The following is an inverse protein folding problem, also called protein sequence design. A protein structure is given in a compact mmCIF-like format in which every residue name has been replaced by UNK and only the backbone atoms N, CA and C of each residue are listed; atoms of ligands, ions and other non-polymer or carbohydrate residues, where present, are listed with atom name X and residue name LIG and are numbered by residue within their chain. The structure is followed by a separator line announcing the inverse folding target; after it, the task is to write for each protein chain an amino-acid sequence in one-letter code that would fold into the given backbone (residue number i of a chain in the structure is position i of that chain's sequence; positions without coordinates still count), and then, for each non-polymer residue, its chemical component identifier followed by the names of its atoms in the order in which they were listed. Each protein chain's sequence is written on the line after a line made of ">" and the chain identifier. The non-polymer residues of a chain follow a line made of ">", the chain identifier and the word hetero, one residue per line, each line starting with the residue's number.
data_IF_200489713101
#
_entry.id   IF_200489713101
#
_cell.length_a   1.000
_cell.length_b   1.000
_cell.length_c   1.000
_cell.angle_alpha   90.00
_cell.angle_beta   90.00
_cell.angle_gamma   90.00
#
_symmetry.space_group_name_H-M   'P 1'
#
loop_
_entity.id
_entity.type
_entity.pdbx_description
1 polymer ?
#
# COMPACT_ATOMS: atom_id res chain seq x y z
N UNK A 1 -5.59 21.34 -16.73
CA UNK A 1 -5.41 20.31 -17.40
C UNK A 1 -3.47 20.43 -17.78
N UNK A 2 -2.72 21.24 -18.41
CA UNK A 2 -1.52 21.58 -18.35
C UNK A 2 -0.63 21.19 -16.82
N UNK A 3 -1.26 21.68 -16.01
CA UNK A 3 -0.77 21.69 -15.00
C UNK A 3 -0.40 20.06 -13.96
N UNK A 4 -1.31 19.70 -14.07
CA UNK A 4 -1.38 17.85 -13.98
C UNK A 4 -0.40 16.80 -14.73
N UNK A 5 -0.23 17.24 -15.61
CA UNK A 5 0.46 16.48 -16.51
C UNK A 5 1.98 17.35 -16.30
N UNK A 6 2.38 18.39 -15.98
CA UNK A 6 3.36 18.92 -15.25
C UNK A 6 3.90 18.48 -14.29
N UNK A 7 3.22 18.30 -13.15
CA UNK A 7 3.22 17.73 -11.77
C UNK A 7 3.16 16.64 -11.66
N UNK A 8 2.23 15.75 -12.39
CA UNK A 8 2.92 14.08 -12.43
C UNK A 8 4.22 13.88 -13.02
N UNK A 9 4.82 14.24 -14.48
CA UNK A 9 5.88 13.97 -14.66
C UNK A 9 6.81 14.25 -13.88
N UNK A 10 6.84 15.23 -13.08
CA UNK A 10 7.64 16.20 -12.09
C UNK A 10 7.99 14.79 -11.09
N UNK A 11 7.13 14.35 -10.73
CA UNK A 11 6.99 13.23 -9.59
C UNK A 11 7.70 12.00 -10.19
N UNK A 12 7.15 11.48 -11.18
CA UNK A 12 7.82 10.53 -12.17
C UNK A 12 9.33 10.61 -11.97
N UNK A 13 9.83 11.65 -12.71
CA UNK A 13 11.69 11.95 -12.36
C UNK A 13 12.13 11.49 -11.09
N UNK A 14 11.28 12.06 -10.16
CA UNK A 14 11.84 12.33 -8.50
C UNK A 14 11.80 10.66 -8.31
N UNK A 15 10.85 9.91 -8.84
CA UNK A 15 10.47 8.37 -9.04
C UNK A 15 11.48 7.55 -9.34
N UNK A 16 12.02 7.77 -10.47
CA UNK A 16 13.00 7.00 -11.29
C UNK A 16 14.43 7.28 -10.41
N UNK A 17 14.69 8.78 -9.94
CA UNK A 17 15.75 8.97 -9.62
C UNK A 17 16.29 7.85 -8.15
N UNK A 18 15.35 7.91 -7.36
CA UNK A 18 15.17 7.32 -6.09
C UNK A 18 14.94 6.15 -6.22
N UNK A 19 14.53 5.43 -7.48
CA UNK A 19 14.08 4.36 -7.54
C UNK A 19 15.61 3.28 -7.91
N UNK A 20 16.46 4.44 -8.92
CA UNK A 20 17.05 4.06 -9.63
C UNK A 20 18.43 4.14 -8.48
N UNK A 21 18.49 4.63 -7.61
CA UNK A 21 19.46 4.50 -6.46
C UNK A 21 19.40 3.09 -5.36
N UNK A 22 17.94 2.21 -5.17
CA UNK A 22 17.61 1.46 -4.56
C UNK A 22 17.28 0.18 -5.36
N UNK A 23 17.23 0.31 -6.68
CA UNK A 23 16.86 -0.69 -6.63
C UNK A 23 17.37 -2.52 -6.56
N UNK A 24 18.99 -2.40 -6.90
CA UNK A 24 19.74 -3.52 -6.20
C UNK A 24 19.47 -3.75 -5.23
N UNK A 25 19.04 -3.34 -4.31
CA UNK A 25 18.57 -3.96 -2.52
C UNK A 25 17.51 -4.73 -2.98
N UNK A 26 16.44 -3.88 -3.70
CA UNK A 26 14.75 -4.19 -2.97
C UNK A 26 14.40 -4.69 -4.24
N UNK A 27 13.01 -5.66 -3.58
CA UNK A 27 12.82 -6.79 -4.61
C UNK A 27 11.57 -5.90 -5.21
N UNK A 28 10.69 -5.12 -5.03
CA UNK A 28 10.40 -4.15 -5.79
C UNK A 28 10.11 -2.93 -5.24
N UNK A 29 9.20 -2.04 -6.12
CA UNK A 29 9.24 -0.73 -5.81
C UNK A 29 7.45 -0.41 -6.57
N UNK A 30 6.24 -0.21 -5.46
CA UNK A 30 5.31 0.37 -6.40
C UNK A 30 4.65 1.70 -5.91
N UNK A 31 4.29 2.48 -6.53
CA UNK A 31 3.64 3.97 -5.89
C UNK A 31 2.12 4.00 -5.78
N UNK A 32 1.99 3.78 -4.24
CA UNK A 32 0.66 4.51 -3.51
C UNK A 32 -0.13 5.78 -3.15
N UNK A 33 -0.74 6.38 -2.75
CA UNK A 33 -1.13 7.00 -2.32
C UNK A 33 -2.01 7.82 -3.43
N UNK A 34 -1.72 9.33 -3.75
CA UNK A 34 -2.34 10.34 -4.85
C UNK A 34 -1.97 10.00 -5.99
N UNK A 35 -0.56 9.47 -6.37
CA UNK A 35 0.38 9.48 -7.20
C UNK A 35 -0.22 7.91 -7.81
N UNK A 36 -0.57 7.07 -6.88
CA UNK A 36 -0.91 5.43 -7.32
C UNK A 36 -2.16 5.72 -8.00
N UNK A 37 -3.26 6.42 -7.24
CA UNK A 37 -4.60 6.31 -8.11
C UNK A 37 -4.89 7.05 -8.84
N UNK A 38 -4.53 8.33 -8.95
CA UNK A 38 -4.37 9.47 -9.36
C UNK A 38 -3.66 10.88 -10.43
N UNK A 39 -2.61 9.82 -10.98
CA UNK A 39 -1.84 10.29 -12.02
C UNK A 39 -2.35 10.74 -13.41
N UNK A 40 -2.11 11.90 -13.49
CA UNK A 40 -2.30 12.68 -14.81
C UNK A 40 -3.87 13.00 -14.47
N UNK A 41 -4.42 12.92 -13.11
CA UNK A 41 -6.22 13.30 -13.06
C UNK A 41 -6.30 14.39 -11.62
N UNK A 42 -5.21 13.79 -10.14
CA UNK A 42 -5.99 14.58 -9.26
C UNK A 42 -4.61 15.17 -8.89
N UNK A 43 -3.38 14.98 -9.30
CA UNK A 43 -1.91 15.26 -8.36
C UNK A 43 -1.72 16.69 -8.82
N UNK A 44 -1.83 17.86 -7.75
CA UNK A 44 -1.16 18.79 -7.87
C UNK A 44 0.07 19.31 -7.48
N UNK A 45 0.24 20.73 -7.20
CA UNK A 45 1.94 21.38 -7.00
C UNK A 45 2.18 20.68 -5.25
N UNK A 46 0.94 20.82 -4.67
CA UNK A 46 1.46 20.35 -3.39
C UNK A 46 1.50 18.77 -2.92
N UNK A 47 1.16 18.03 -4.04
CA UNK A 47 1.05 16.06 -3.75
C UNK A 47 2.54 15.73 -3.65
N UNK A 48 2.41 14.94 -2.53
CA UNK A 48 3.78 14.14 -2.17
C UNK A 48 3.62 12.84 -2.83
N UNK A 49 4.45 11.97 -2.74
CA UNK A 49 4.81 10.58 -3.00
C UNK A 49 4.71 9.80 -2.15
N UNK A 50 3.96 8.54 -2.58
CA UNK A 50 4.30 7.32 -1.30
C UNK A 50 4.44 6.44 -2.51
N UNK A 51 6.07 6.04 -1.87
CA UNK A 51 6.61 4.62 -2.93
C UNK A 51 6.32 3.72 -1.53
N UNK A 52 6.47 2.51 -2.19
CA UNK A 52 5.95 1.36 -1.01
C UNK A 52 7.21 0.12 -1.94
N UNK A 53 8.70 0.37 -0.94
CA UNK A 53 9.56 -0.55 -1.16
C UNK A 53 9.18 -1.51 -0.86
N UNK A 54 9.48 -2.96 -1.34
CA UNK A 54 9.74 -4.37 -0.52
C UNK A 54 10.78 -4.73 -0.94
N UNK A 55 11.62 -4.94 0.28
CA UNK A 55 13.00 -5.37 0.75
C UNK A 55 13.20 -6.59 1.75
N UNK A 56 13.97 -7.91 0.56
CA UNK A 56 13.83 -9.31 2.07
C UNK A 56 14.49 -8.72 3.07
N UNK A 57 14.86 -9.36 4.19
CA UNK A 57 15.14 -8.75 5.72
C UNK A 57 16.85 -8.91 5.88
N UNK A 58 17.02 -9.77 5.35
CA UNK A 58 18.63 -9.90 5.07
C UNK A 58 18.90 -8.57 4.02
N UNK A 59 18.85 -7.87 3.22
CA UNK A 59 19.02 -6.70 2.36
C UNK A 59 18.54 -5.45 3.54
N UNK A 60 18.06 -5.52 4.69
CA UNK A 60 17.93 -3.81 5.00
C UNK A 60 19.12 -3.35 5.42
N UNK A 61 20.30 -4.04 5.89
CA UNK A 61 21.56 -3.45 6.40
C UNK A 61 21.81 -2.28 4.84
N UNK A 62 22.10 -3.07 3.90
CA UNK A 62 22.43 -2.81 2.65
C UNK A 62 21.28 -1.37 1.91
N UNK A 63 20.24 -1.56 2.17
CA UNK A 63 19.05 -0.26 1.78
C UNK A 63 19.34 0.77 2.48
N UNK A 64 19.87 0.68 4.00
CA UNK A 64 20.17 1.84 4.99
C UNK A 64 21.24 2.70 5.03
N UNK A 65 22.33 2.06 4.19
CA UNK A 65 23.39 2.77 3.82
C UNK A 65 23.24 3.29 2.57
N UNK A 66 21.72 3.19 1.43
CA UNK A 66 21.88 4.08 0.61
C UNK A 66 21.61 5.17 0.48
N UNK A 67 21.84 6.74 -0.59
CA UNK A 67 21.98 8.02 -0.04
C UNK A 67 20.16 8.18 0.05
N UNK A 68 19.16 7.87 -0.23
CA UNK A 68 17.71 7.89 0.24
C UNK A 68 17.66 7.45 1.90
N UNK A 69 18.29 6.62 2.50
CA UNK A 69 17.78 5.90 3.38
C UNK A 69 18.85 6.52 4.24
N UNK A 70 20.09 7.03 4.61
CA UNK A 70 21.64 6.65 5.03
C UNK A 70 21.12 8.19 6.52
N UNK A 71 21.58 7.78 7.27
CA UNK A 71 20.86 8.35 8.69
C UNK A 71 20.04 8.79 8.79
N UNK A 72 18.72 8.08 7.89
CA UNK A 72 16.93 8.74 8.54
C UNK A 72 16.72 7.60 9.76
N UNK A 73 17.22 5.75 9.18
CA UNK A 73 16.42 4.79 10.24
C UNK A 73 17.47 4.76 11.48
N UNK A 74 17.05 4.76 12.51
CA UNK A 74 17.54 4.11 13.90
C UNK A 74 17.92 2.69 13.66
N UNK A 75 18.99 3.02 14.01
CA UNK A 75 20.08 1.20 14.58
C UNK A 75 19.02 0.52 15.16
N UNK A 76 17.65 0.59 15.93
CA UNK A 76 16.75 -0.06 16.92
C UNK A 76 15.91 -0.46 15.51
N UNK A 77 15.59 -0.06 14.61
CA UNK A 77 14.22 -0.20 13.32
C UNK A 77 15.09 -1.49 12.76
N UNK A 78 16.39 -1.43 12.34
CA UNK A 78 17.15 -1.85 11.59
C UNK A 78 17.06 -3.39 12.75
N UNK A 79 17.47 -3.76 13.71
CA UNK A 79 17.13 -4.92 14.57
C UNK A 79 15.77 -5.06 14.89
N UNK A 80 15.08 -4.28 14.90
CA UNK A 80 13.58 -4.49 15.14
C UNK A 80 13.05 -5.62 13.45
N UNK A 81 12.79 -5.13 12.32
CA UNK A 81 13.03 -5.48 11.28
C UNK A 81 14.02 -6.72 10.73
N UNK A 82 15.52 -7.00 11.40
CA UNK A 82 15.83 -8.03 11.22
C UNK A 82 15.68 -9.01 12.34
N UNK A 83 14.86 -8.80 12.82
CA UNK A 83 14.33 -9.96 13.99
C UNK A 83 13.17 -10.58 13.91
N UNK A 84 12.14 -9.64 12.71
CA UNK A 84 10.94 -9.61 12.11
C UNK A 84 10.20 -9.36 13.29
N UNK A 85 10.22 -8.55 14.47
CA UNK A 85 9.09 -7.93 15.38
C UNK A 85 8.31 -7.06 14.78
N UNK A 86 8.95 -6.22 13.51
CA UNK A 86 8.23 -5.62 12.77
C UNK A 86 8.28 -5.71 11.60
N UNK A 87 7.56 -5.37 10.40
CA UNK A 87 7.23 -5.83 8.72
C UNK A 87 7.27 -4.43 8.26
N UNK A 88 7.46 -3.39 8.88
CA UNK A 88 7.00 -2.05 8.07
C UNK A 88 8.05 -1.12 8.77
N UNK A 89 8.76 0.05 8.30
CA UNK A 89 9.18 1.19 8.82
C UNK A 89 8.85 2.19 7.64
N UNK A 90 9.17 3.62 7.62
CA UNK A 90 9.09 4.24 6.47
C UNK A 90 9.91 5.62 7.09
N UNK A 91 10.46 5.82 5.69
CA UNK A 91 11.65 7.34 6.08
C UNK A 91 10.99 8.41 4.87
N UNK A 92 10.67 9.58 5.16
CA UNK A 92 9.75 10.49 4.21
C UNK A 92 11.20 11.65 4.39
N UNK A 93 11.64 12.06 3.33
CA UNK A 93 12.59 13.16 2.51
C UNK A 93 11.80 13.92 1.81
N UNK A 94 12.36 15.19 1.96
CA UNK A 94 12.58 16.21 0.51
C UNK A 94 13.67 15.80 -0.60
N UNK A 95 12.77 15.73 -1.68
CA UNK A 95 13.80 15.12 -3.26
C UNK A 95 12.94 16.33 -4.10
N UNK A 96 13.98 17.73 -4.78
CA UNK A 96 13.66 18.16 -5.68
C UNK A 96 12.16 18.88 -5.33
N UNK A 97 12.29 19.22 -3.38
CA UNK A 97 11.51 19.98 -3.66
C UNK A 97 9.96 19.36 -2.92
N UNK A 98 9.63 18.19 -3.27
CA UNK A 98 8.86 17.40 -2.98
C UNK A 98 9.22 16.43 -2.13
N UNK A 99 7.85 16.17 -1.25
CA UNK A 99 8.22 15.05 -0.30
C UNK A 99 7.99 13.54 -0.35
N UNK A 100 8.73 12.98 -0.20
CA UNK A 100 8.97 11.24 -1.10
C UNK A 100 8.46 10.72 0.49
N UNK A 101 7.38 9.85 0.46
CA UNK A 101 7.75 8.79 1.67
C UNK A 101 7.65 7.53 1.14
N UNK A 102 9.01 6.76 1.64
CA UNK A 102 9.15 5.82 0.96
C UNK A 102 8.40 4.33 2.34
N UNK A 103 7.87 3.70 2.31
CA UNK A 103 7.16 2.55 3.05
C UNK A 103 7.91 1.47 2.89
N UNK A 104 8.65 0.98 3.54
CA UNK A 104 9.49 -0.02 3.83
C UNK A 104 8.72 -1.26 4.60
N UNK A 105 8.26 -2.50 3.35
CA UNK A 105 8.24 -3.82 3.64
C UNK A 105 8.92 -4.57 4.05
N UNK A 106 8.75 -5.92 4.58
CA UNK A 106 9.57 -6.72 4.92
C UNK A 106 8.45 -7.71 3.61
N UNK A 107 9.46 -8.59 3.03
CA UNK A 107 9.22 -9.01 1.88
C UNK A 107 7.69 -10.17 2.55
N UNK A 108 7.93 -10.89 3.41
CA UNK A 108 6.61 -11.99 4.00
C UNK A 108 5.73 -11.65 4.40
N UNK A 109 6.31 -10.48 5.39
CA UNK A 109 5.00 -8.96 6.03
C UNK A 109 4.07 -8.51 5.24
N UNK A 110 4.66 -8.17 3.81
CA UNK A 110 4.03 -7.41 2.78
C UNK A 110 3.47 -8.85 1.97
N UNK A 111 3.44 -9.96 1.38
CA UNK A 111 2.83 -10.40 1.05
C UNK A 111 1.89 -11.42 1.75
N UNK A 112 2.03 -11.26 3.53
CA UNK A 112 0.97 -11.85 4.45
C UNK A 112 -0.03 -10.89 4.38
N UNK A 113 0.28 -9.60 4.60
CA UNK A 113 -0.81 -9.13 4.45
C UNK A 113 -1.76 -8.78 3.63
N UNK A 114 -0.93 -8.79 2.03
CA UNK A 114 -1.70 -8.75 0.98
C UNK A 114 -2.29 -10.02 0.53
N UNK A 115 -2.01 -11.03 1.08
CA UNK A 115 -2.80 -12.09 0.84
C UNK A 115 -3.81 -12.28 1.88
N UNK A 116 -3.62 -11.90 3.03
CA UNK A 116 -5.07 -11.74 4.08
C UNK A 116 -4.35 -12.99 5.30
N UNK A 117 -3.09 -13.11 5.01
CA UNK A 117 -2.64 -14.47 6.24
C UNK A 117 -1.62 -14.14 7.37
N UNK A 118 -1.62 -12.26 7.24
CA UNK A 118 -0.95 -11.68 8.44
C UNK A 118 -1.24 -10.41 8.60
N UNK A 119 -0.74 -10.17 9.90
CA UNK A 119 -0.83 -8.18 9.80
C UNK A 119 0.13 -7.86 9.45
N UNK A 120 0.27 -6.18 9.28
CA UNK A 120 1.41 -5.36 9.60
C UNK A 120 1.42 -4.87 10.91
N UNK A 121 3.20 -5.14 11.24
CA UNK A 121 3.19 -4.38 12.49
C UNK A 121 4.22 -3.90 12.46
N UNK A 122 3.82 -2.17 12.52
CA UNK A 122 4.82 -1.32 11.96
C UNK A 122 5.55 0.12 13.25
N UNK A 123 6.87 0.14 12.74
CA UNK A 123 7.50 1.38 13.61
C UNK A 123 6.94 2.53 13.56
N UNK A 124 7.10 3.40 14.50
CA UNK A 124 7.13 5.12 14.14
C UNK A 124 7.07 5.93 15.60
N UNK A 125 7.76 7.26 15.25
CA UNK A 125 8.74 7.67 16.35
C UNK A 125 8.00 8.69 17.20
N UNK A 126 6.68 9.24 16.72
CA UNK A 126 5.71 9.47 17.55
C UNK A 126 4.42 8.38 17.78
N UNK A 127 3.87 9.18 18.71
CA UNK A 127 2.49 7.99 19.38
C UNK A 127 1.33 8.14 17.82
N UNK A 128 1.14 7.43 17.90
CA UNK A 128 0.02 6.90 16.40
C UNK A 128 -0.90 7.12 17.22
N UNK A 129 -2.57 7.46 16.24
CA UNK A 129 -3.66 7.29 16.17
C UNK A 129 -4.10 6.12 17.11
N UNK A 130 -4.92 5.90 17.98
CA UNK A 130 -4.99 4.27 18.41
C UNK A 130 -6.06 3.60 17.47
N UNK A 131 -6.61 4.22 17.00
CA UNK A 131 -7.45 3.97 15.14
C UNK A 131 -6.77 4.20 14.19
N UNK A 132 -7.58 3.26 13.41
CA UNK A 132 -7.80 3.50 11.82
C UNK A 132 -8.90 3.90 11.80
N UNK A 133 -8.94 4.09 10.20
CA UNK A 133 -10.76 4.19 9.52
C UNK A 133 -10.59 3.23 8.18
N UNK A 134 -11.59 2.46 7.82
CA UNK A 134 -11.11 1.82 7.07
C UNK A 134 -12.76 1.61 6.60
N UNK A 135 -12.98 0.66 5.27
CA UNK A 135 -14.34 0.51 4.31
C UNK A 135 -14.23 -1.21 4.42
N UNK A 136 -15.60 -1.72 4.17
CA UNK A 136 -15.38 -3.26 4.18
C UNK A 136 -16.34 -3.08 2.80
N UNK A 137 -16.70 -4.24 2.03
CA UNK A 137 -17.24 -4.29 0.71
C UNK A 137 -18.68 -3.82 0.44
N UNK A 138 -18.98 -3.67 1.43
CA UNK A 138 -20.52 -2.89 1.71
C UNK A 138 -20.15 -1.35 1.70
N UNK A 139 -18.79 -0.67 1.84
CA UNK A 139 -18.74 0.59 2.31
C UNK A 139 -19.40 0.96 3.48
N UNK A 140 -19.74 0.06 4.39
CA UNK A 140 -19.76 0.30 5.54
C UNK A 140 -18.39 1.00 6.33
N UNK A 141 -18.49 2.41 7.36
CA UNK A 141 -16.91 2.53 7.98
C UNK A 141 -16.92 1.19 8.94
N UNK A 142 -15.75 0.57 9.14
CA UNK A 142 -14.96 0.14 10.34
C UNK A 142 -13.72 0.87 10.39
N UNK A 143 -13.81 0.71 11.80
CA UNK A 143 -12.73 1.63 12.71
C UNK A 143 -11.72 0.05 13.15
N UNK A 144 -10.35 0.40 13.03
CA UNK A 144 -9.62 -0.51 13.31
C UNK A 144 -8.67 -0.28 14.47
N UNK A 145 -8.60 -1.09 15.78
CA UNK A 145 -7.54 -0.85 16.72
C UNK A 145 -6.33 -0.82 16.10
N UNK A 146 -5.35 0.28 16.42
CA UNK A 146 -3.78 -0.29 15.82
C UNK A 146 -2.83 -0.73 17.09
N UNK A 147 -3.10 -1.39 17.94
CA UNK A 147 -2.60 -2.22 19.42
C UNK A 147 -1.21 -1.35 19.29
N UNK A 148 -1.34 -0.30 19.97
CA UNK A 148 -0.01 0.95 20.09
C UNK A 148 0.55 -0.01 21.08
N UNK A 149 1.90 -0.07 20.92
CA UNK A 149 2.70 -0.22 22.36
C UNK A 149 3.77 0.35 22.13
N UNK A 150 4.39 0.86 23.19
CA UNK A 150 5.57 1.81 23.54
C UNK A 150 6.81 0.99 22.87
N UNK A 151 7.85 1.52 22.62
CA UNK A 151 9.05 0.78 22.37
C UNK A 151 10.39 1.53 22.42
N UNK A 152 10.83 1.77 23.55
CA UNK A 152 12.16 2.62 23.81
C UNK A 152 11.13 4.09 23.64
N UNK A 153 11.66 5.30 23.04
CA UNK A 153 11.30 6.32 23.44
C UNK A 153 10.39 6.41 21.92
N UNK A 154 9.88 5.09 21.34
CA UNK A 154 8.99 5.50 19.97
C UNK A 154 8.01 4.13 20.49
N UNK A 155 6.91 4.30 18.97
CA UNK A 155 6.08 3.38 19.09
C UNK A 155 6.29 2.23 18.37
N UNK A 156 5.81 0.79 18.49
CA UNK A 156 4.96 0.21 17.39
C UNK A 156 3.69 0.12 17.31
N UNK A 157 2.87 -0.08 16.28
CA UNK A 157 1.60 -0.83 15.94
C UNK A 157 1.16 -1.82 15.04
N UNK A 158 0.19 -2.42 15.43
CA UNK A 158 -0.09 -3.61 14.77
C UNK A 158 -1.75 -3.39 14.35
N UNK A 159 -1.72 -3.48 12.43
CA UNK A 159 -3.11 -3.61 12.36
C UNK A 159 -3.35 -5.29 11.68
N UNK A 160 -4.51 -5.59 11.50
CA UNK A 160 -4.92 -6.98 10.97
C UNK A 160 -4.93 -7.06 9.58
N UNK A 161 -4.90 -8.12 8.90
CA UNK A 161 -5.04 -8.37 7.19
C UNK A 161 -6.47 -8.15 7.59
N UNK A 162 -7.50 -8.53 8.31
CA UNK A 162 -9.13 -9.11 8.78
C UNK A 162 -9.43 -8.34 10.32
N UNK A 163 -10.52 -7.85 10.02
CA UNK A 163 -10.92 -7.20 11.00
C UNK A 163 -12.45 -8.00 11.72
N UNK A 164 -12.19 -9.20 12.60
CA UNK A 164 -13.00 -10.19 12.81
C UNK A 164 -13.40 -11.06 11.58
N UNK A 165 -12.22 -11.67 11.20
CA UNK A 165 -12.87 -11.87 9.80
C UNK A 165 -13.55 -11.23 8.61
N UNK A 166 -13.24 -10.31 8.58
CA UNK A 166 -14.07 -9.27 7.72
C UNK A 166 -12.66 -8.75 7.18
N UNK A 167 -13.16 -8.47 5.29
CA UNK A 167 -12.00 -7.34 4.60
C UNK A 167 -12.70 -6.12 5.19
N UNK A 168 -11.41 -5.13 5.13
CA UNK A 168 -11.15 -3.72 5.21
C UNK A 168 -10.63 -3.56 3.50
N UNK A 169 -10.49 -2.33 3.03
CA UNK A 169 -9.68 -1.54 1.90
C UNK A 169 -8.53 -1.33 2.37
N UNK A 170 -7.20 -1.44 2.61
CA UNK A 170 -6.61 -1.15 3.49
C UNK A 170 -4.73 -1.59 2.69
N UNK A 171 -3.69 -0.28 2.84
CA UNK A 171 -2.53 -0.27 1.64
C UNK A 171 -1.59 -1.37 3.26
N UNK A 172 -0.93 -1.55 2.45
CA UNK A 172 -0.70 -1.68 0.73
C UNK A 172 -1.62 -2.71 -0.12
N UNK A 173 -2.08 -3.57 0.30
CA UNK A 173 -3.14 -4.22 -0.21
C UNK A 173 -3.79 -3.44 -1.42
N UNK A 174 -4.48 -2.44 -1.12
CA UNK A 174 -5.72 -2.19 -1.84
C UNK A 174 -5.37 -1.08 -3.12
N UNK A 175 -3.44 -0.62 -3.00
CA UNK A 175 -3.10 -0.16 -3.83
C UNK A 175 -2.87 -0.92 -5.51
N UNK A 176 -2.88 -2.47 -5.55
CA UNK A 176 -3.22 -3.51 -6.47
C UNK A 176 -4.44 -3.09 -6.93
N UNK A 177 -5.52 -2.59 -6.57
CA UNK A 177 -6.68 -2.59 -7.07
C UNK A 177 -6.89 -1.18 -7.95
N UNK A 178 -6.32 0.13 -8.08
CA UNK A 178 -6.02 1.26 -8.45
C UNK A 178 -4.64 1.63 -9.03
N UNK A 179 -3.73 0.71 -8.94
CA UNK A 179 -2.36 1.16 -9.29
C UNK A 179 -1.65 1.77 -10.63
N UNK A 180 -1.37 2.82 -10.56
CA UNK A 180 -1.29 3.17 -12.03
C UNK A 180 0.29 3.21 -12.29
N UNK A 181 0.84 2.63 -11.86
CA UNK A 181 2.41 2.49 -12.00
C UNK A 181 3.58 1.09 -10.94
N UNK A 182 3.79 0.43 -11.17
CA UNK A 182 5.29 -0.29 -10.33
C UNK A 182 6.64 0.44 -11.23
N UNK A 183 7.21 1.07 -10.31
CA UNK A 183 8.43 1.69 -10.67
C UNK A 183 9.66 0.74 -10.32
N UNK A 184 9.44 -0.71 -9.81
CA UNK A 184 10.55 -1.38 -9.98
C UNK A 184 10.09 -3.18 -9.68
N UNK A 185 10.71 -4.05 -10.50
CA UNK A 185 9.90 -5.33 -9.84
C UNK A 185 10.92 -6.65 -10.21
N UNK A 186 11.66 -7.36 -9.38
CA UNK A 186 12.42 -8.51 -9.30
C UNK A 186 11.56 -9.60 -10.03
N UNK A 187 11.67 -10.06 -11.30
CA UNK A 187 11.10 -11.29 -11.57
C UNK A 187 9.60 -11.42 -11.45
N UNK A 188 9.01 -10.68 -11.77
CA UNK A 188 7.60 -10.00 -12.10
C UNK A 188 7.07 -10.83 -10.82
N UNK A 189 7.70 -9.67 -9.69
CA UNK A 189 6.98 -9.95 -8.47
C UNK A 189 6.02 -9.49 -7.95
N UNK A 190 5.91 -8.47 -8.13
CA UNK A 190 4.54 -7.35 -7.67
C UNK A 190 3.49 -7.66 -9.08
N UNK A 191 3.82 -8.17 -10.44
CA UNK A 191 2.84 -8.85 -11.43
C UNK A 191 1.87 -9.60 -10.93
N UNK A 192 2.91 -10.59 -10.35
CA UNK A 192 1.86 -11.95 -9.95
C UNK A 192 1.48 -11.80 -8.36
N UNK A 193 1.97 -10.93 -7.35
CA UNK A 193 1.41 -10.64 -6.28
C UNK A 193 -0.11 -10.01 -6.56
N UNK A 194 -0.02 -8.95 -7.72
CA UNK A 194 -1.42 -8.50 -8.01
C UNK A 194 -2.70 -9.53 -8.25
N UNK A 195 -2.22 -10.30 -9.30
CA UNK A 195 -2.98 -11.61 -9.45
C UNK A 195 -3.86 -12.51 -8.39
N UNK A 196 -2.91 -12.49 -7.59
CA UNK A 196 -2.88 -13.86 -6.15
C UNK A 196 -3.69 -12.90 -4.80
N UNK A 197 -3.55 -11.32 -5.21
CA UNK A 197 -4.47 -10.35 -4.23
C UNK A 197 -5.52 -9.80 -4.43
N UNK A 198 -5.93 -9.71 -5.92
CA UNK A 198 -7.30 -10.05 -6.59
C UNK A 198 -8.26 -11.66 -6.43
N UNK A 199 -7.88 -12.42 -6.62
CA UNK A 199 -8.17 -13.59 -6.40
C UNK A 199 -8.50 -13.83 -5.10
N UNK A 200 -7.69 -13.77 -4.15
CA UNK A 200 -7.30 -14.06 -2.55
C UNK A 200 -8.81 -12.82 -1.79
N UNK A 201 -9.18 -11.78 -2.63
CA UNK A 201 -9.96 -10.68 -2.17
C UNK A 201 -11.62 -10.83 -2.35
N UNK A 202 -11.12 -11.31 -4.39
CA UNK A 202 -12.63 -12.22 -4.46
C UNK A 202 -12.86 -13.11 -3.67
N UNK A 203 -12.58 -14.04 -3.14
CA UNK A 203 -12.55 -15.53 -2.12
C UNK A 203 -13.58 -14.85 -1.38
N UNK A 204 -12.21 -13.98 -0.19
CA UNK A 204 -12.77 -13.49 0.78
C UNK A 204 -14.59 -12.61 0.99
N UNK A 205 -14.85 -11.81 0.03
CA UNK A 205 -15.93 -11.36 -0.93
C UNK A 205 -17.51 -12.38 -0.83
N UNK A 206 -16.67 -13.23 -1.52
CA UNK A 206 -17.79 -14.87 -1.62
C UNK A 206 -17.99 -15.34 -0.25
N UNK A 207 -16.86 -15.80 0.84
CA UNK A 207 -16.75 -16.11 1.66
C UNK A 207 -17.61 -14.89 2.79
N UNK A 208 -17.78 -13.82 2.58
CA UNK A 208 -18.33 -12.93 3.54
C UNK A 208 -20.36 -12.93 3.54
N UNK A 209 -20.27 -13.05 1.97
CA UNK A 209 -21.39 -12.13 1.09
C UNK A 209 -22.23 -14.15 0.19
N UNK A 210 -22.01 -14.88 0.23
CA UNK A 210 -22.11 -15.97 -0.73
C UNK A 210 -21.51 -15.75 -2.05
N UNK A 211 -22.12 -17.06 -2.91
CA UNK A 211 -21.36 -17.07 -4.40
C UNK A 211 -22.10 -16.12 -5.61
N UNK A 212 -23.56 -15.78 -4.95
CA UNK A 212 -24.47 -14.73 -5.57
C UNK A 212 -24.62 -13.79 -5.07
N UNK A 213 -23.23 -12.49 -5.21
CA UNK A 213 -22.62 -11.65 -4.52
C UNK A 213 -23.16 -10.64 -4.95
N UNK A 214 -24.09 -9.79 -4.40
CA UNK A 214 -25.26 -8.48 -5.10
C UNK A 214 -23.99 -7.50 -5.22
N UNK A 215 -23.12 -6.97 -6.20
CA UNK A 215 -22.64 -6.61 -6.87
C UNK A 215 -22.38 -4.84 -6.96
N UNK A 216 -24.06 -4.67 -6.72
CA UNK A 216 -24.77 -3.27 -6.35
C UNK A 216 -24.75 -2.91 -5.10
N UNK A 217 -24.28 -3.76 -4.18
CA UNK A 217 -24.00 -3.48 -2.53
C UNK A 217 -22.80 -3.82 -2.27
N UNK A 218 -21.86 -4.95 -2.39
CA UNK A 218 -21.03 -5.35 -2.02
C UNK A 218 -19.62 -5.27 -3.71
N UNK A 219 -18.82 -4.70 -3.25
CA UNK A 219 -17.84 -4.07 -4.59
C UNK A 219 -16.53 -4.27 -3.86
N UNK A 220 -15.40 -4.27 -3.93
CA UNK A 220 -13.77 -3.96 -4.18
C UNK A 220 -14.14 -2.61 -3.72
N UNK A 221 -14.58 -1.95 -4.70
CA UNK A 221 -14.44 -0.11 -4.74
C UNK A 221 -15.19 0.70 -3.60
N UNK A 222 -15.76 -0.27 -3.22
CA UNK A 222 -16.48 0.03 -1.52
C UNK A 222 -15.75 0.18 -0.89
N UNK A 223 -14.76 -0.73 -0.39
CA UNK A 223 -13.13 -0.60 0.25
C UNK A 223 -12.43 0.10 -0.09
N UNK A 224 -12.50 0.61 -0.94
CA UNK A 224 -11.25 1.63 -1.41
C UNK A 224 -11.35 2.94 -0.42
N UNK A 225 -10.17 3.30 0.14
CA UNK A 225 -10.79 4.63 0.78
C UNK A 225 -10.82 6.07 -0.15
N UNK A 226 -9.84 6.45 -1.24
CA UNK A 226 -10.01 7.68 -2.15
C UNK A 226 -11.78 7.08 -2.23
N UNK A 227 -12.69 6.16 -2.95
CA UNK A 227 -13.64 5.87 -3.40
C UNK A 227 -14.48 6.81 -2.11
N UNK A 228 -14.55 6.41 -0.91
CA UNK A 228 -15.23 6.63 0.10
C UNK A 228 -15.19 8.52 0.82
N UNK A 229 -13.79 9.03 0.82
CA UNK A 229 -13.25 9.78 1.55
C UNK A 229 -13.07 11.31 0.08
N UNK A 230 -13.21 10.68 -1.18
CA UNK A 230 -12.66 12.01 -2.13
C UNK A 230 -13.04 11.37 -3.39
N UNK A 231 -13.79 11.03 -3.71
CA UNK A 231 -14.64 10.78 -5.34
C UNK A 231 -13.83 10.61 -6.31
N UNK A 232 -13.93 12.04 -6.27
CA UNK A 232 -13.42 13.23 -7.50
C UNK A 232 -12.05 13.42 -7.48
N UNK A 233 -10.99 12.34 -6.57
CA UNK A 233 -9.44 12.33 -6.97
C UNK A 233 -9.28 10.98 -7.54
N UNK A 234 -10.57 9.98 -7.55
CA UNK A 234 -10.28 8.26 -8.62
C UNK A 234 -10.78 8.91 -9.90
N UNK A 235 -10.28 8.83 -11.09
CA UNK A 235 -9.94 8.71 -12.30
C UNK A 235 -11.18 7.44 -12.87
N UNK A 236 -12.33 8.07 -13.51
CA UNK A 236 -13.31 7.21 -13.75
C UNK A 236 -13.00 5.94 -14.34
N UNK A 237 -11.71 5.88 -15.11
CA UNK A 237 -11.16 4.78 -15.27
C UNK A 237 -10.87 3.35 -14.44
N UNK A 238 -10.07 4.37 -13.41
CA UNK A 238 -10.23 3.49 -12.53
C UNK A 238 -11.04 3.09 -11.62
N UNK A 239 -11.79 3.59 -11.36
CA UNK A 239 -13.45 3.33 -10.88
C UNK A 239 -13.99 1.85 -11.74
N UNK A 240 -14.10 1.91 -12.88
CA UNK A 240 -14.67 1.15 -14.01
C UNK A 240 -13.77 -0.34 -14.17
N UNK A 241 -12.32 0.15 -14.18
CA UNK A 241 -11.10 -1.25 -14.19
C UNK A 241 -11.16 -2.14 -12.08
N UNK A 242 -11.82 -1.55 -11.39
CA UNK A 242 -12.10 -2.00 -10.14
C UNK A 242 -13.34 -3.02 -10.56
N UNK A 243 -14.38 -2.05 -10.67
CA UNK A 243 -15.85 -3.05 -11.21
C UNK A 243 -15.66 -4.04 -11.94
N UNK A 244 -15.03 -3.76 -13.11
CA UNK A 244 -14.73 -4.83 -13.73
C UNK A 244 -13.80 -6.27 -13.66
N UNK A 245 -12.52 -5.78 -13.06
CA UNK A 245 -11.86 -7.08 -11.91
C UNK A 245 -12.71 -7.55 -11.21
N UNK A 246 -13.24 -6.45 -10.61
CA UNK A 246 -14.43 -7.56 -9.38
C UNK A 246 -14.85 -8.88 -10.46
N UNK A 247 -15.91 -8.37 -11.65
CA UNK A 247 -16.59 -9.16 -11.76
C UNK A 247 -16.04 -10.14 -12.67
N UNK A 248 -15.09 -9.95 -13.13
CA UNK A 248 -14.06 -10.57 -14.27
C UNK A 248 -13.40 -12.08 -12.77
N UNK A 249 -13.11 -11.53 -11.95
CA UNK A 249 -12.44 -12.41 -11.00
C UNK A 249 -13.79 -13.25 -10.16
N UNK A 250 -15.02 -12.85 -9.98
CA UNK A 250 -15.68 -13.52 -9.67
C UNK A 250 -16.38 -14.69 -10.74
N UNK A 251 -16.25 -14.21 -11.76
CA UNK A 251 -16.95 -15.22 -12.90
C UNK A 251 -16.06 -16.42 -12.71
N UNK A 252 -14.62 -16.29 -12.51
CA UNK A 252 -13.45 -17.50 -12.57
C UNK A 252 -13.87 -18.23 -10.98
N UNK A 253 -14.07 -17.88 -10.27
CA UNK A 253 -15.01 -18.72 -8.68
C UNK A 253 -16.30 -19.40 -9.02
N UNK A 254 -16.94 -18.75 -9.51
CA UNK A 254 -17.95 -19.80 -10.09
C UNK A 254 -18.51 -20.92 -11.60
N UNK A 255 -17.15 -20.70 -11.82
CA UNK A 255 -16.74 -21.82 -12.90
C UNK A 255 -16.19 -23.64 -12.36
#
# INVERSE_FOLDING_TARGET
>A
MTNVIYETERRLKVIDSVTNDINSVVRAICIGGSMGFGQYYSIRESSDIDMVVVVDQDKVDDLVTLPYFQGEVPDNVVELFKQGKINLFWVTKEVDDIEVGAFVYETGGYLNFCTLQGGITGYIDHKPELTQDAWGFDGVHIVIDRNVIPCGDNYSYSKPALVNGKFWGGVPRADFFYLGHFAYEEGNFLTNLEKVVWEITIKQLVNEHGFNVDLSRFNVLNSVHPYNTSPEKLPPKTITNIQEGTIEELAKINQ
#
